data_IF_973495207280
#
_entry.id   IF_973495207280
#
_cell.length_a   1.000
_cell.length_b   1.000
_cell.length_c   1.000
_cell.angle_alpha   90.00
_cell.angle_beta   90.00
_cell.angle_gamma   90.00
#
_symmetry.space_group_name_H-M   'P 1'
#
loop_
_entity.id
_entity.type
_entity.pdbx_description
1 polymer ?
#
# COMPACT_ATOMS: atom_id res chain seq x y z
N UNK A 1 -22.41 -9.40 -11.64
CA UNK A 1 -21.56 -9.14 -11.95
C UNK A 1 -20.94 -7.97 -11.73
N UNK A 2 -19.83 -7.33 -10.48
CA UNK A 2 -19.39 -6.49 -10.22
C UNK A 2 -18.58 -5.77 -11.32
N UNK A 3 -18.84 -4.39 -11.98
CA UNK A 3 -18.38 -4.16 -13.01
C UNK A 3 -16.43 -3.49 -13.08
N UNK A 4 -15.85 -3.73 -14.30
CA UNK A 4 -15.10 -3.54 -14.78
C UNK A 4 -14.30 -2.18 -14.02
N UNK A 5 -13.49 -1.93 -13.52
CA UNK A 5 -13.23 -0.52 -13.38
C UNK A 5 -13.59 0.30 -12.30
N UNK A 6 -12.44 0.05 -11.38
CA UNK A 6 -11.99 0.75 -10.10
C UNK A 6 -11.67 0.54 -9.02
N UNK A 7 -10.39 0.10 -9.11
CA UNK A 7 -10.08 -0.71 -7.95
C UNK A 7 -9.10 0.34 -7.21
N UNK A 8 -8.97 0.59 -5.78
CA UNK A 8 -8.20 1.78 -5.56
C UNK A 8 -7.33 1.19 -4.65
N UNK A 9 -6.19 1.57 -5.13
CA UNK A 9 -4.36 0.72 -4.34
C UNK A 9 -3.90 2.15 -3.89
N UNK A 10 -3.65 2.37 -2.41
CA UNK A 10 -3.18 3.12 -1.64
C UNK A 10 -2.01 2.49 -1.23
N UNK A 11 -0.78 2.74 -2.27
CA UNK A 11 0.94 2.55 -1.66
C UNK A 11 1.67 3.29 -0.90
N UNK A 12 2.49 2.91 -0.19
CA UNK A 12 3.33 3.42 0.34
C UNK A 12 4.94 3.01 0.34
N UNK A 13 5.65 3.68 0.35
CA UNK A 13 7.39 2.97 -0.39
C UNK A 13 8.37 3.49 0.69
N UNK A 14 8.73 2.65 1.12
CA UNK A 14 10.29 2.35 2.03
C UNK A 14 11.17 2.17 1.54
N UNK A 15 12.89 2.91 1.20
CA UNK A 15 13.89 2.29 1.04
C UNK A 15 13.72 0.87 2.14
N UNK A 16 15.01 -0.16 2.06
CA UNK A 16 15.32 -0.98 3.15
C UNK A 16 15.86 -0.41 4.19
N UNK A 17 16.56 0.36 4.21
CA UNK A 17 17.01 0.82 5.25
C UNK A 17 16.59 2.28 6.04
N UNK A 18 15.23 2.86 5.51
CA UNK A 18 13.89 3.42 6.13
C UNK A 18 12.54 2.80 6.88
N UNK A 19 12.61 1.44 6.39
CA UNK A 19 11.67 0.67 7.27
C UNK A 19 10.86 -0.62 6.05
N UNK A 20 10.58 -1.46 6.58
CA UNK A 20 10.14 -2.48 5.43
C UNK A 20 8.53 -2.34 5.37
N UNK A 21 8.07 -3.38 4.68
CA UNK A 21 6.52 -3.19 3.93
C UNK A 21 5.97 -3.67 5.13
N UNK A 22 5.76 -3.63 5.94
CA UNK A 22 5.08 -3.81 7.06
C UNK A 22 4.91 -2.22 7.95
N UNK A 23 6.11 -1.75 8.02
CA UNK A 23 6.07 -0.75 8.32
C UNK A 23 5.27 0.70 7.54
N UNK A 24 5.59 0.50 6.05
CA UNK A 24 4.65 0.79 5.44
C UNK A 24 3.57 0.77 5.20
N UNK A 25 2.83 -0.51 5.41
CA UNK A 25 1.74 -0.69 5.50
C UNK A 25 0.72 0.22 6.95
N UNK A 26 1.49 0.14 7.74
CA UNK A 26 1.25 0.24 9.46
C UNK A 26 1.09 1.99 9.18
N UNK A 27 1.81 2.68 8.83
CA UNK A 27 2.09 4.03 7.70
C UNK A 27 0.37 4.32 7.35
N UNK A 28 0.36 3.53 6.26
CA UNK A 28 -1.20 3.85 5.93
C UNK A 28 -2.01 3.85 6.48
N UNK A 29 -2.34 3.01 7.38
CA UNK A 29 -2.91 2.68 8.29
C UNK A 29 -3.53 4.10 9.62
N UNK A 30 -1.89 4.33 10.06
CA UNK A 30 -2.02 5.20 10.70
C UNK A 30 -2.33 6.83 10.46
N UNK A 31 -1.78 6.99 9.06
CA UNK A 31 -2.57 7.86 8.67
C UNK A 31 -3.88 8.17 7.71
N UNK A 32 -4.24 7.22 8.35
CA UNK A 32 -5.39 7.11 7.06
C UNK A 32 -6.35 7.32 5.91
N UNK A 33 -4.54 7.01 5.21
CA UNK A 33 -5.19 7.43 3.46
C UNK A 33 -6.13 6.97 3.08
N UNK A 34 -6.76 5.72 3.09
CA UNK A 34 -7.74 4.80 2.98
C UNK A 34 -9.10 5.26 3.37
N UNK A 35 -9.05 5.99 4.00
CA UNK A 35 -10.15 6.57 4.61
C UNK A 35 -11.28 7.31 3.67
N UNK A 36 -10.69 8.28 3.00
CA UNK A 36 -11.77 9.10 1.81
C UNK A 36 -12.21 8.35 0.96
N UNK A 37 -11.87 7.39 0.64
CA UNK A 37 -11.87 6.11 -0.32
C UNK A 37 -12.82 5.12 0.18
N UNK A 38 -13.40 4.94 1.63
CA UNK A 38 -14.11 3.65 2.15
C UNK A 38 -15.59 3.98 1.10
N UNK A 39 -15.97 4.93 1.43
CA UNK A 39 -16.91 5.54 0.63
C UNK A 39 -17.62 5.00 -0.90
N UNK A 40 -16.39 4.73 -1.84
CA UNK A 40 -16.42 4.04 -3.08
C UNK A 40 -17.28 2.70 -2.98
N UNK A 41 -17.88 2.63 -3.61
CA UNK A 41 -18.34 1.18 -4.30
C UNK A 41 -17.07 0.55 -4.69
N UNK A 42 -16.18 0.00 -4.31
CA UNK A 42 -15.04 0.26 -5.12
C UNK A 42 -13.82 -0.87 -3.92
N UNK A 43 -13.31 -1.82 -4.87
CA UNK A 43 -12.05 -2.73 -3.81
C UNK A 43 -11.08 -1.76 -2.72
N UNK A 44 -11.06 -1.49 -1.94
CA UNK A 44 -9.56 -0.79 -1.56
C UNK A 44 -8.69 -2.01 -1.06
N UNK A 45 -7.31 -1.33 -1.70
CA UNK A 45 -6.00 -2.53 -1.11
C UNK A 45 -5.15 -1.39 -0.34
N UNK A 46 -4.53 -2.07 0.76
CA UNK A 46 -3.61 -0.81 1.57
C UNK A 46 -2.22 -1.83 0.99
N UNK A 47 -1.78 -1.48 0.37
CA UNK A 47 -0.05 -1.97 0.25
C UNK A 47 0.97 -1.31 0.41
N UNK A 48 2.03 -1.99 1.65
CA UNK A 48 3.39 -1.15 2.14
C UNK A 48 4.06 -2.00 0.73
N UNK A 49 5.23 -1.10 0.76
CA UNK A 49 6.49 -1.75 -0.07
C UNK A 49 7.62 -1.44 0.47
N UNK A 50 8.56 -2.68 0.24
CA UNK A 50 10.34 -1.78 0.75
C UNK A 50 10.93 -2.52 -0.52
N UNK A 51 12.12 -1.57 -0.89
CA UNK A 51 12.98 -1.67 -1.77
C UNK A 51 14.17 -1.88 -1.62
N UNK A 52 14.75 -2.84 -1.80
CA UNK A 52 16.71 -2.58 -1.80
C UNK A 52 17.28 -2.69 -2.84
N UNK A 53 18.24 -1.18 -3.18
CA UNK A 53 18.72 -1.06 -4.23
C UNK A 53 19.58 -1.83 -4.84
N UNK A 54 20.62 -2.34 -3.53
CA UNK A 54 21.76 -3.04 -3.80
C UNK A 54 21.43 -4.47 -4.41
N UNK A 55 20.62 -5.12 -3.54
CA UNK A 55 19.90 -6.80 -3.93
C UNK A 55 18.92 -6.82 -4.72
N UNK A 56 18.52 -5.42 -5.42
CA UNK A 56 17.08 -5.25 -6.41
C UNK A 56 16.15 -6.05 -5.62
N UNK A 57 15.93 -5.90 -4.66
CA UNK A 57 14.62 -6.19 -3.76
C UNK A 57 13.10 -5.69 -3.46
N UNK A 58 12.53 -6.52 -3.79
CA UNK A 58 11.31 -5.21 -3.52
C UNK A 58 10.13 -6.32 -2.66
N UNK A 59 9.75 -6.09 -1.83
CA UNK A 59 8.94 -6.88 -0.55
C UNK A 59 7.42 -6.23 -0.10
N UNK A 60 6.25 -6.89 -0.17
CA UNK A 60 5.28 -6.24 -0.62
C UNK A 60 4.45 -6.72 0.87
N UNK A 61 3.55 -6.12 1.69
CA UNK A 61 3.00 -5.94 2.21
C UNK A 61 1.55 -5.81 2.24
N UNK A 62 0.46 -6.65 2.50
CA UNK A 62 -1.09 -6.05 2.23
C UNK A 62 -2.18 -6.67 3.30
#
# INVERSE_FOLDING_TARGET
>A
MIGEEGNIFVFEFKMKRAGDAQSALKQIREKRYADKYRAEAKQLFEVGVSFDGENREVVFAV
#
